data_IF_361450437364
#
_entry.id   IF_361450437364
#
_cell.length_a   1.000
_cell.length_b   1.000
_cell.length_c   1.000
_cell.angle_alpha   90.00
_cell.angle_beta   90.00
_cell.angle_gamma   90.00
#
_symmetry.space_group_name_H-M   'P 1'
#
loop_
_entity.id
_entity.type
_entity.pdbx_description
1 polymer ?
#
# COMPACT_ATOMS: atom_id res chain seq x y z
N UNK A 1 -8.05 12.36 -11.22
CA UNK A 1 -8.89 12.97 -10.11
C UNK A 1 -8.73 14.39 -10.38
N UNK A 2 -7.80 14.85 -11.25
CA UNK A 2 -7.27 16.51 -11.42
C UNK A 2 -8.50 16.82 -12.15
N UNK A 3 -9.52 16.54 -12.99
CA UNK A 3 -10.13 16.94 -13.63
C UNK A 3 -11.92 17.05 -12.63
N UNK A 4 -11.96 15.98 -11.76
CA UNK A 4 -12.75 15.84 -10.89
C UNK A 4 -12.50 16.77 -9.94
N UNK A 5 -11.69 17.42 -9.46
CA UNK A 5 -11.32 18.69 -8.33
C UNK A 5 -10.96 19.71 -9.26
N UNK A 6 -11.16 19.97 -10.16
CA UNK A 6 -10.93 21.25 -11.42
C UNK A 6 -12.71 21.55 -11.45
N UNK A 7 -13.99 20.17 -11.89
CA UNK A 7 -15.36 20.66 -11.51
C UNK A 7 -15.77 20.99 -10.23
N UNK A 8 -15.40 20.28 -9.39
CA UNK A 8 -15.65 20.90 -7.93
C UNK A 8 -15.27 21.82 -7.64
N UNK A 9 -14.35 23.15 -8.29
CA UNK A 9 -13.68 24.03 -7.84
C UNK A 9 -12.40 24.18 -6.90
N UNK A 10 -11.72 23.21 -7.08
CA UNK A 10 -10.32 23.10 -6.25
C UNK A 10 -9.09 23.62 -7.08
N UNK A 11 -8.74 24.28 -6.79
CA UNK A 11 -7.72 24.69 -6.96
C UNK A 11 -5.78 23.92 -7.11
N UNK A 12 -6.32 22.70 -6.55
CA UNK A 12 -5.55 21.73 -6.05
C UNK A 12 -5.28 20.95 -7.45
N UNK A 13 -3.87 20.59 -8.20
CA UNK A 13 -4.01 19.78 -9.07
C UNK A 13 -2.50 19.24 -8.40
N UNK A 14 -2.76 17.65 -9.09
CA UNK A 14 -1.68 16.81 -8.39
C UNK A 14 -0.68 16.52 -9.65
N UNK A 15 0.87 16.76 -9.96
CA UNK A 15 1.53 16.52 -10.55
C UNK A 15 2.31 15.35 -10.56
N UNK A 16 2.30 14.74 -9.07
CA UNK A 16 3.17 13.73 -8.21
C UNK A 16 2.62 12.55 -8.14
N UNK A 17 2.89 11.17 -8.32
CA UNK A 17 2.41 9.79 -8.32
C UNK A 17 3.32 9.14 -8.09
N UNK A 18 3.16 8.20 -7.09
CA UNK A 18 3.32 6.62 -6.87
C UNK A 18 2.72 5.35 -7.44
N UNK A 19 2.71 5.16 -8.50
CA UNK A 19 2.13 4.27 -8.65
C UNK A 19 2.63 2.84 -8.36
N UNK A 20 2.00 1.48 -7.96
CA UNK A 20 2.40 0.38 -7.23
C UNK A 20 1.52 -0.68 -7.79
N UNK A 21 2.47 -1.86 -8.31
CA UNK A 21 2.13 -3.10 -8.06
C UNK A 21 2.02 -3.97 -7.39
N UNK A 22 1.41 -4.78 -6.93
CA UNK A 22 0.87 -5.81 -5.97
C UNK A 22 0.55 -7.08 -7.06
N UNK A 23 1.57 -7.48 -6.85
CA UNK A 23 1.44 -9.06 -7.77
C UNK A 23 2.71 -10.53 -7.36
N UNK A 24 3.05 -10.80 -8.37
CA UNK A 24 4.29 -12.07 -8.34
C UNK A 24 5.69 -10.88 -7.70
N UNK A 25 5.94 -10.16 -8.02
CA UNK A 25 6.28 -9.12 -6.95
C UNK A 25 6.07 -7.60 -6.58
N UNK A 26 7.06 -7.40 -5.84
CA UNK A 26 6.20 -5.47 -5.71
C UNK A 26 7.00 -4.51 -6.55
N UNK A 27 6.61 -4.07 -7.52
CA UNK A 27 6.77 -2.92 -8.31
C UNK A 27 6.18 -1.74 -7.79
N UNK A 28 6.86 -0.43 -8.25
CA UNK A 28 6.32 0.78 -8.59
C UNK A 28 7.17 1.99 -9.22
N UNK A 29 6.22 2.79 -9.84
CA UNK A 29 6.52 3.63 -11.15
C UNK A 29 6.74 5.37 -10.56
N UNK A 30 7.15 5.70 -10.31
CA UNK A 30 7.44 7.15 -9.75
C UNK A 30 7.04 8.17 -11.06
N UNK A 31 6.21 9.40 -10.68
CA UNK A 31 5.96 10.28 -11.36
C UNK A 31 6.26 11.83 -10.77
N UNK A 32 7.15 12.50 -11.21
CA UNK A 32 7.41 13.40 -10.47
C UNK A 32 6.80 14.68 -11.61
N UNK A 33 6.33 16.05 -11.32
CA UNK A 33 5.98 17.13 -11.95
C UNK A 33 5.51 16.57 -13.25
N UNK A 34 4.68 15.63 -13.26
CA UNK A 34 4.17 14.73 -14.67
C UNK A 34 5.38 13.92 -15.44
N UNK A 35 6.29 13.79 -15.37
CA UNK A 35 7.26 13.00 -15.76
C UNK A 35 7.54 11.79 -15.06
N UNK A 36 7.97 10.89 -15.39
CA UNK A 36 8.38 9.63 -15.39
C UNK A 36 9.71 9.74 -14.83
N UNK A 37 9.68 9.18 -13.12
CA UNK A 37 11.35 9.31 -13.43
C UNK A 37 11.89 8.01 -13.36
N UNK A 38 13.05 7.78 -14.35
CA UNK A 38 13.71 6.65 -14.72
C UNK A 38 14.77 6.67 -13.96
N UNK A 39 15.52 7.85 -13.46
CA UNK A 39 16.55 7.98 -12.96
C UNK A 39 17.62 7.76 -13.52
N UNK A 40 18.80 8.65 -13.13
CA UNK A 40 20.36 8.40 -13.62
C UNK A 40 20.85 7.05 -14.11
N UNK A 41 20.24 5.78 -13.26
CA UNK A 41 20.93 4.33 -13.64
C UNK A 41 19.55 3.36 -13.76
N UNK A 42 18.75 4.17 -14.34
CA UNK A 42 17.02 3.21 -14.30
C UNK A 42 16.40 2.74 -13.02
N UNK A 43 16.52 2.86 -11.88
CA UNK A 43 16.69 2.64 -10.89
C UNK A 43 15.19 3.36 -10.05
N UNK A 44 14.35 4.24 -10.44
CA UNK A 44 13.83 4.96 -10.05
C UNK A 44 12.25 4.05 -9.54
N UNK A 45 12.29 4.37 -8.46
CA UNK A 45 10.97 3.22 -8.06
C UNK A 45 11.08 1.90 -8.08
N UNK A 46 12.35 1.30 -7.02
CA UNK A 46 12.89 0.16 -6.41
C UNK A 46 12.33 -0.03 -5.18
N UNK A 47 11.07 -0.05 -5.13
CA UNK A 47 10.42 -0.12 -3.65
C UNK A 47 10.67 -1.70 -2.90
N UNK A 48 10.78 -2.70 -4.00
CA UNK A 48 11.03 -3.95 -3.73
C UNK A 48 12.12 -4.78 -2.52
N UNK A 49 13.32 -3.88 -3.09
CA UNK A 49 14.55 -3.77 -1.88
C UNK A 49 14.66 -3.23 -1.24
N UNK A 50 13.48 -1.92 -0.80
CA UNK A 50 13.15 -1.73 0.82
C UNK A 50 13.91 -2.13 1.69
N UNK A 51 14.27 -2.00 2.39
CA UNK A 51 14.28 -3.32 3.77
C UNK A 51 12.63 -3.18 4.27
N UNK A 52 12.70 -4.41 4.63
CA UNK A 52 11.59 -4.64 4.88
C UNK A 52 11.07 -4.70 6.56
N UNK A 53 9.88 -3.95 7.18
CA UNK A 53 10.01 -3.41 8.25
C UNK A 53 9.86 -4.47 9.65
N UNK A 54 8.97 -6.09 8.91
CA UNK A 54 8.94 -6.79 10.49
C UNK A 54 10.28 -7.58 10.28
N UNK A 55 10.53 -7.83 9.44
CA UNK A 55 11.76 -8.49 8.86
C UNK A 55 13.39 -8.10 8.44
N UNK A 56 13.99 -7.20 9.00
CA UNK A 56 14.80 -5.85 8.52
C UNK A 56 15.87 -6.22 8.11
N UNK A 57 16.43 -7.95 8.24
CA UNK A 57 17.21 -8.70 6.87
C UNK A 57 16.95 -8.79 5.42
N UNK A 58 15.53 -8.62 5.42
CA UNK A 58 15.06 -9.24 4.37
C UNK A 58 14.53 -8.21 3.44
N UNK A 59 14.06 -7.99 1.92
CA UNK A 59 14.02 -6.93 1.26
C UNK A 59 12.34 -6.92 1.39
N UNK A 60 11.87 -5.54 1.05
CA UNK A 60 10.19 -5.76 1.31
C UNK A 60 9.12 -6.55 0.25
N UNK A 61 9.81 -6.92 -0.86
CA UNK A 61 9.14 -8.09 -1.79
C UNK A 61 8.75 -9.61 -0.59
N UNK A 62 9.43 -9.49 -0.02
CA UNK A 62 9.54 -11.04 0.36
C UNK A 62 8.44 -10.92 1.81
N UNK A 63 7.65 -9.31 1.68
CA UNK A 63 6.26 -9.68 2.49
C UNK A 63 5.00 -8.78 1.73
N UNK A 64 5.61 -8.57 0.29
CA UNK A 64 4.75 -7.90 -0.24
C UNK A 64 4.65 -8.19 -1.71
N UNK A 65 4.04 -9.86 -2.28
CA UNK A 65 4.30 -11.02 -3.09
C UNK A 65 2.94 -12.02 -3.52
N UNK A 66 2.60 -12.85 -4.12
CA UNK A 66 1.66 -13.68 -4.28
C UNK A 66 2.73 -14.79 -3.01
N UNK A 67 3.96 -14.56 -3.17
CA UNK A 67 4.39 -15.98 -2.32
C UNK A 67 4.71 -15.48 -1.12
N UNK A 68 4.64 -14.02 -0.82
CA UNK A 68 4.19 -13.96 0.78
C UNK A 68 3.02 -14.37 1.46
N UNK A 69 1.79 -13.94 0.41
CA UNK A 69 0.69 -14.07 0.72
C UNK A 69 0.56 -15.78 0.96
N UNK A 70 1.11 -16.53 0.29
CA UNK A 70 1.34 -18.54 0.85
C UNK A 70 1.75 -18.28 1.75
N UNK A 71 3.36 -17.95 1.86
CA UNK A 71 3.96 -17.96 3.29
C UNK A 71 3.30 -17.74 4.41
N UNK A 72 2.41 -16.77 4.62
CA UNK A 72 1.54 -16.34 5.50
C UNK A 72 0.55 -17.35 6.09
N UNK A 73 -0.11 -17.23 5.12
CA UNK A 73 -1.22 -18.13 5.17
C UNK A 73 -1.04 -20.04 5.79
N UNK A 74 0.39 -20.18 4.69
CA UNK A 74 0.83 -21.87 5.20
C UNK A 74 1.15 -21.87 6.39
N UNK A 75 2.22 -20.42 7.10
CA UNK A 75 2.56 -20.57 8.78
C UNK A 75 1.08 -20.32 9.77
N UNK A 76 0.13 -19.74 9.44
CA UNK A 76 -1.07 -19.80 10.21
C UNK A 76 -1.91 -20.64 10.24
N UNK A 77 -1.82 -21.50 8.83
CA UNK A 77 -3.46 -22.08 9.18
C UNK A 77 -2.09 -23.48 9.05
N UNK A 78 -1.27 -24.02 8.89
CA UNK A 78 -0.15 -25.49 9.16
C UNK A 78 -0.73 -25.81 7.94
N UNK A 79 -0.96 -25.41 7.02
CA UNK A 79 -1.97 -26.22 5.27
C UNK A 79 -0.67 -25.79 4.42
N UNK A 80 -0.44 -26.80 3.42
CA UNK A 80 0.53 -26.36 2.37
C UNK A 80 -0.73 -25.15 1.41
N UNK A 81 0.18 -24.07 1.43
CA UNK A 81 -0.64 -23.27 0.31
C UNK A 81 -0.16 -22.75 -0.75
N UNK A 82 1.31 -24.03 -1.26
CA UNK A 82 2.39 -24.07 -2.68
C UNK A 82 1.39 -24.04 -3.85
N UNK A 83 0.72 -24.54 -3.65
CA UNK A 83 -0.29 -24.60 -5.09
C UNK A 83 -1.32 -23.97 -5.15
N UNK A 84 -1.85 -23.23 -4.31
CA UNK A 84 -3.04 -22.22 -4.37
C UNK A 84 -2.93 -20.41 -4.88
N UNK A 85 -3.41 -20.38 -5.57
CA UNK A 85 -3.09 -18.89 -6.14
C UNK A 85 -3.22 -17.82 -5.11
N UNK A 86 -3.54 -16.56 -5.18
CA UNK A 86 -4.15 -15.42 -4.40
C UNK A 86 -5.56 -15.63 -4.51
N UNK A 87 -5.82 -15.94 -5.59
CA UNK A 87 -7.41 -15.89 -5.77
C UNK A 87 -8.19 -17.08 -4.98
N UNK A 88 -7.41 -18.02 -4.57
CA UNK A 88 -8.16 -19.14 -4.04
C UNK A 88 -7.91 -18.74 -2.67
N UNK A 89 -6.59 -18.19 -2.06
CA UNK A 89 -6.44 -17.50 -0.92
C UNK A 89 -7.98 -16.54 -0.16
N UNK A 90 -8.20 -15.89 -1.48
CA UNK A 90 -9.12 -14.51 -1.36
C UNK A 90 -10.31 -15.54 -1.44
N UNK A 91 -10.80 -16.59 -1.88
CA UNK A 91 -11.98 -17.26 -1.66
C UNK A 91 -12.36 -18.14 -0.03
N UNK A 92 -11.23 -18.56 0.49
CA UNK A 92 -11.18 -19.10 1.44
C UNK A 92 -11.16 -17.60 2.43
N UNK A 93 -10.75 -16.70 2.46
CA UNK A 93 -11.28 -15.50 3.36
C UNK A 93 -12.46 -15.27 3.31
N UNK A 94 -13.29 -15.64 2.01
CA UNK A 94 -14.66 -15.01 1.68
C UNK A 94 -15.55 -15.75 2.17
N UNK A 95 -14.88 -17.38 2.46
CA UNK A 95 -15.75 -18.40 3.06
C UNK A 95 -16.32 -18.89 2.16
N UNK A 96 -16.05 -18.85 0.50
CA UNK A 96 -16.67 -19.77 -0.90
C UNK A 96 -15.78 -20.93 -1.04
N UNK A 97 -14.28 -21.04 -0.24
CA UNK A 97 -13.87 -21.86 -0.42
C UNK A 97 -13.19 -22.78 0.82
N UNK A 98 -13.48 -23.79 1.38
CA UNK A 98 -12.98 -25.01 2.62
C UNK A 98 -11.34 -24.22 3.14
N UNK A 99 -10.93 -23.94 3.46
CA UNK A 99 -9.54 -23.68 4.52
C UNK A 99 -9.56 -23.07 5.70
N UNK A 100 -8.39 -22.27 6.09
CA UNK A 100 -8.67 -21.30 7.87
C UNK A 100 -8.56 -20.21 7.05
N UNK A 101 -9.88 -19.76 7.19
CA UNK A 101 -10.52 -18.34 6.63
C UNK A 101 -9.86 -17.35 7.45
N UNK A 102 -9.30 -17.35 8.49
CA UNK A 102 -8.63 -16.03 9.89
C UNK A 102 -7.01 -16.19 8.76
N UNK A 103 -6.58 -17.19 8.91
CA UNK A 103 -5.12 -17.26 8.16
C UNK A 103 -5.06 -16.61 6.84
N UNK A 104 -6.28 -16.75 6.09
CA UNK A 104 -6.49 -16.21 4.72
C UNK A 104 -6.95 -14.67 5.01
N UNK A 105 -7.39 -13.92 5.39
CA UNK A 105 -7.48 -13.50 5.73
C UNK A 105 -6.17 -11.83 6.19
N UNK A 106 -5.53 -12.83 6.99
CA UNK A 106 -4.19 -12.33 8.28
C UNK A 106 -3.12 -12.33 7.15
N UNK A 107 -2.85 -13.12 6.01
CA UNK A 107 -1.84 -13.29 5.20
C UNK A 107 -2.27 -11.80 3.82
N UNK A 108 -3.17 -11.42 3.66
CA UNK A 108 -3.31 -10.25 2.65
C UNK A 108 -3.30 -8.76 3.78
N UNK A 109 -4.13 -8.88 5.38
CA UNK A 109 -3.80 -7.33 5.93
C UNK A 109 -2.29 -7.23 6.34
N UNK A 110 -1.47 -8.96 6.44
CA UNK A 110 0.16 -8.52 6.77
C UNK A 110 0.74 -7.80 5.47
N UNK A 111 0.36 -8.69 3.99
CA UNK A 111 0.76 -7.92 2.88
C UNK A 111 0.45 -6.38 2.53
N UNK A 112 -0.41 -5.94 3.24
CA UNK A 112 -1.26 -4.67 3.35
C UNK A 112 -0.54 -3.96 4.25
N UNK A 113 0.09 -3.99 5.71
CA UNK A 113 0.85 -3.37 6.54
C UNK A 113 1.83 -3.36 6.00
N UNK A 114 2.92 -4.00 5.71
CA UNK A 114 4.03 -3.89 4.74
C UNK A 114 4.35 -3.11 3.65
N UNK A 115 3.43 -3.06 2.50
CA UNK A 115 3.45 -2.69 1.71
C UNK A 115 3.04 -1.01 1.81
N UNK A 116 2.49 -1.17 2.85
CA UNK A 116 1.90 0.64 3.82
C UNK A 116 3.45 1.32 4.02
N UNK A 117 3.45 0.10 4.76
CA UNK A 117 5.17 0.77 5.78
C UNK A 117 6.56 1.13 4.48
N UNK A 118 6.10 0.89 3.57
CA UNK A 118 7.12 1.22 1.91
C UNK A 118 6.46 2.21 1.12
N UNK A 119 5.27 2.22 1.34
CA UNK A 119 4.40 3.13 0.68
C UNK A 119 4.68 4.65 1.60
N UNK A 120 5.12 4.28 2.20
CA UNK A 120 5.07 5.60 3.59
C UNK A 120 6.42 6.45 3.82
N UNK A 121 7.40 5.26 3.21
CA UNK A 121 8.87 6.06 3.44
C UNK A 121 9.18 6.68 1.63
N UNK A 122 7.93 5.72 0.59
CA UNK A 122 8.56 6.80 -0.98
C UNK A 122 7.84 7.94 -1.06
N UNK A 123 6.61 7.79 -0.06
CA UNK A 123 5.70 9.12 0.18
C UNK A 123 6.95 10.59 0.45
N UNK A 124 7.44 10.23 1.32
CA UNK A 124 8.38 11.17 2.08
C UNK A 124 9.07 11.93 0.97
N UNK A 125 9.45 11.20 -0.41
CA UNK A 125 10.24 12.08 -1.39
C UNK A 125 8.95 12.15 -2.53
N UNK A 126 8.34 11.71 -2.94
CA UNK A 126 7.54 11.68 -3.94
C UNK A 126 6.31 12.70 -3.66
N UNK A 127 5.96 12.89 -2.27
CA UNK A 127 4.35 13.64 -1.96
C UNK A 127 3.61 13.68 -2.84
N UNK A 128 2.69 13.40 -3.20
CA UNK A 128 1.98 12.68 -4.37
C UNK A 128 0.45 11.97 -4.09
N UNK A 129 -0.08 11.45 -5.29
CA UNK A 129 -1.37 10.49 -5.30
C UNK A 129 -0.36 9.17 -5.15
N UNK A 130 -0.88 8.35 -4.82
CA UNK A 130 -1.03 6.68 -4.39
C UNK A 130 -2.03 5.77 -5.70
N UNK A 131 -1.01 5.26 -6.55
CA UNK A 131 -2.25 4.68 -6.87
C UNK A 131 -1.69 2.53 -7.16
N UNK A 132 -2.95 1.94 -6.46
CA UNK A 132 -2.12 0.96 -6.07
C UNK A 132 -2.83 0.11 -7.28
N UNK A 133 -2.69 -0.90 -7.92
CA UNK A 133 -2.64 -2.26 -8.68
C UNK A 133 -2.08 -3.19 -8.79
N UNK A 134 -2.48 -4.55 -9.78
CA UNK A 134 -1.54 -5.67 -10.37
C UNK A 134 -2.55 -7.02 -10.09
N UNK A 135 -2.63 -7.89 -9.94
CA UNK A 135 -3.17 -9.11 -9.68
C UNK A 135 -3.86 -9.39 -8.21
N UNK A 136 -3.17 -8.67 -7.44
CA UNK A 136 -3.60 -8.91 -5.91
C UNK A 136 -3.94 -8.08 -5.25
N UNK A 137 -4.26 -6.87 -6.17
CA UNK A 137 -4.95 -5.63 -5.82
C UNK A 137 -6.18 -5.79 -5.87
N UNK A 138 -7.57 -6.79 -6.05
CA UNK A 138 -8.45 -7.22 -5.97
C UNK A 138 -8.74 -7.87 -4.58
N UNK A 139 -7.94 -8.20 -3.77
CA UNK A 139 -7.92 -8.22 -2.55
C UNK A 139 -7.79 -7.01 -1.66
N UNK A 140 -8.16 -5.71 -2.09
CA UNK A 140 -8.21 -4.35 -1.81
C UNK A 140 -9.15 -3.76 -0.42
N UNK A 141 -10.17 -5.24 0.14
CA UNK A 141 -10.75 -5.25 1.16
C UNK A 141 -9.51 -5.44 1.98
N UNK A 142 -9.20 -6.15 2.29
CA UNK A 142 -7.94 -6.98 3.17
C UNK A 142 -6.85 -6.01 3.25
N UNK A 143 -6.24 -5.85 2.31
CA UNK A 143 -4.65 -4.64 2.18
C UNK A 143 -4.92 -3.39 2.82
N UNK A 144 -6.14 -2.77 2.35
CA UNK A 144 -6.19 -1.11 2.14
C UNK A 144 -6.24 -1.25 3.92
N UNK A 145 -6.84 -1.36 4.63
CA UNK A 145 -6.90 -1.13 5.99
C UNK A 145 -5.56 -1.12 6.93
N UNK A 146 -4.76 -2.36 6.15
CA UNK A 146 -3.21 -2.30 6.80
C UNK A 146 -2.28 -1.19 6.41
N UNK A 147 -2.38 -0.87 4.87
CA UNK A 147 -1.71 0.07 4.08
C UNK A 147 -2.21 1.43 5.04
N UNK A 148 -3.96 1.60 4.97
CA UNK A 148 -3.82 3.27 5.62
C UNK A 148 -3.60 3.17 7.14
N UNK A 149 -3.40 2.06 7.72
CA UNK A 149 -3.22 2.14 9.32
C UNK A 149 -1.55 2.37 9.52
N UNK A 150 -0.28 1.61 8.45
CA UNK A 150 0.29 2.14 8.25
C UNK A 150 1.61 3.78 8.29
N UNK A 151 0.76 4.21 7.00
CA UNK A 151 0.45 5.54 6.82
C UNK A 151 -0.07 6.61 7.36
N UNK A 152 -1.08 6.22 8.41
CA UNK A 152 -1.13 7.22 9.66
C UNK A 152 -1.07 6.89 10.90
N UNK A 153 0.34 6.02 10.74
CA UNK A 153 0.94 5.86 12.25
C UNK A 153 1.84 7.44 12.78
N UNK A 154 2.54 7.57 13.85
CA UNK A 154 3.31 8.39 14.25
C UNK A 154 4.60 7.68 14.77
N UNK A 155 5.42 8.72 14.86
CA UNK A 155 6.70 7.77 15.11
C UNK A 155 7.30 8.91 16.38
N UNK A 156 8.26 8.58 17.23
CA UNK A 156 8.88 9.46 18.29
C UNK A 156 9.87 9.89 18.33
N UNK A 157 10.22 10.78 18.87
CA UNK A 157 11.99 11.55 19.31
C UNK A 157 12.10 10.64 20.78
N UNK A 158 13.23 10.77 21.04
CA UNK A 158 13.77 10.40 22.09
C UNK A 158 13.19 11.50 23.50
N UNK A 159 12.64 12.23 22.99
CA UNK A 159 12.23 13.28 23.92
C UNK A 159 10.94 13.04 24.26
N UNK A 160 10.36 11.68 23.66
CA UNK A 160 8.55 11.45 23.66
C UNK A 160 8.23 12.25 22.70
N UNK A 161 8.62 13.30 21.95
CA UNK A 161 7.73 13.96 21.72
C UNK A 161 6.98 13.23 20.01
N UNK A 162 5.81 13.51 19.61
CA UNK A 162 5.17 12.49 18.74
C UNK A 162 5.21 13.14 17.52
N UNK A 163 4.93 12.93 16.28
CA UNK A 163 4.57 13.04 14.83
C UNK A 163 4.22 11.86 14.26
N UNK A 164 2.93 12.67 13.29
CA UNK A 164 2.50 11.40 12.16
C UNK A 164 3.94 11.17 11.39
N UNK A 165 3.74 9.87 10.61
CA UNK A 165 5.13 9.34 9.78
C UNK A 165 4.77 10.41 8.11
N UNK A 166 3.10 10.80 8.05
CA UNK A 166 3.08 11.49 6.49
C UNK A 166 2.50 13.09 7.24
N UNK A 167 3.34 13.78 7.06
CA UNK A 167 2.95 14.61 7.27
C UNK A 167 1.67 15.69 6.11
N UNK A 168 1.22 15.24 5.67
CA UNK A 168 -0.57 14.97 4.83
C UNK A 168 -1.01 14.52 4.91
N UNK A 169 -2.14 14.64 5.05
CA UNK A 169 -3.82 14.09 5.44
C UNK A 169 -3.57 12.71 4.38
N UNK A 170 -4.14 11.32 4.74
CA UNK A 170 -4.15 10.34 3.94
C UNK A 170 -5.65 10.21 4.16
N UNK A 171 -5.84 9.93 2.95
CA UNK A 171 -7.88 9.67 2.26
C UNK A 171 -7.46 8.03 1.43
N UNK A 172 -8.47 7.59 1.61
CA UNK A 172 -8.87 6.43 1.22
C UNK A 172 -10.07 6.88 -0.22
N UNK A 173 -9.62 6.94 -1.00
CA UNK A 173 -10.31 7.43 -2.63
C UNK A 173 -11.73 6.39 -3.00
N UNK A 174 -11.88 5.37 -1.81
CA UNK A 174 -12.35 4.16 -2.34
C UNK A 174 -13.37 4.92 -1.22
N UNK A 175 -13.63 4.89 -0.21
CA UNK A 175 -14.34 5.32 0.99
C UNK A 175 -15.21 6.47 0.48
N UNK A 176 -16.38 7.26 0.64
CA UNK A 176 -17.27 8.29 0.25
C UNK A 176 -17.03 8.88 0.96
N UNK A 177 -16.59 9.09 2.26
CA UNK A 177 -16.41 9.92 3.28
C UNK A 177 -14.86 10.65 3.14
N UNK A 178 -13.72 9.55 2.76
CA UNK A 178 -12.94 10.14 2.53
C UNK A 178 -12.41 10.90 1.15
N UNK A 179 -13.40 10.27 0.36
CA UNK A 179 -13.32 10.94 -0.92
C UNK A 179 -13.80 12.39 -1.22
N UNK A 180 -15.14 12.60 0.00
CA UNK A 180 -15.71 13.51 0.19
C UNK A 180 -14.95 15.09 0.67
N UNK A 181 -13.94 14.39 1.98
CA UNK A 181 -13.20 15.14 2.54
C UNK A 181 -11.86 15.50 1.36
N UNK A 182 -11.40 14.86 1.08
CA UNK A 182 -10.38 14.96 -0.28
C UNK A 182 -10.89 15.99 -1.35
N UNK A 183 -11.86 16.01 -1.77
CA UNK A 183 -12.50 16.75 -2.70
C UNK A 183 -13.16 18.04 -2.09
N UNK A 184 -13.30 18.37 -1.25
CA UNK A 184 -13.52 19.65 -0.72
C UNK A 184 -12.36 20.40 -0.03
N UNK A 185 -11.55 19.56 -0.32
CA UNK A 185 -9.06 19.72 -0.48
C UNK A 185 -9.18 20.62 1.08
N UNK A 186 -10.04 19.73 2.10
CA UNK A 186 -9.86 20.24 3.60
C UNK A 186 -8.68 18.82 4.33
N UNK A 187 -7.43 18.74 3.05
CA UNK A 187 -6.58 17.42 3.60
C UNK A 187 -5.69 18.81 3.61
N UNK A 188 -5.27 19.20 4.87
CA UNK A 188 -4.23 20.47 5.32
C UNK A 188 -3.09 19.62 5.26
N UNK A 189 -2.18 20.14 4.57
CA UNK A 189 -0.44 20.61 5.44
C UNK A 189 -0.77 20.26 7.23
N UNK A 190 0.06 19.10 7.75
CA UNK A 190 -0.05 19.53 9.41
C UNK A 190 1.21 20.49 9.50
#
# INVERSE_FOLDING_TARGET
>A
INEKLAAAGSPKRYKNLLGITLGTGFGAGVVIDNRLLTGDNGCGGDVWIMRNKKYPGLIAEESVSIRAVRRVYTELSGEDASKLTPKDIYDIAEGLHSGNREAAVRSFEELGEMAGAAITQALHIVDGLVVIGGGIAGAAKYILPGIMREMKQSVSTFAGQEFPCLQMDVCNLEDANDYRRFMENRAVHI
#
